data_IF_673598000149
#
_entry.id   IF_673598000149
#
_cell.length_a   1.000
_cell.length_b   1.000
_cell.length_c   1.000
_cell.angle_alpha   90.00
_cell.angle_beta   90.00
_cell.angle_gamma   90.00
#
_symmetry.space_group_name_H-M   'P 1'
#
loop_
_entity.id
_entity.type
_entity.pdbx_description
1 polymer ?
#
# COMPACT_ATOMS: atom_id res chain seq x y z
N UNK A 1 -20.48 8.45 -2.09
CA UNK A 1 -20.19 7.26 -2.14
C UNK A 1 -19.68 6.67 -3.43
N UNK A 2 -18.34 6.20 -3.32
CA UNK A 2 -17.61 5.49 -4.25
C UNK A 2 -18.55 3.99 -4.94
N UNK A 3 -19.40 3.94 -6.07
CA UNK A 3 -19.36 2.37 -6.33
C UNK A 3 -18.34 1.35 -6.25
N UNK A 4 -18.50 0.27 -5.15
CA UNK A 4 -16.70 -0.21 -4.87
C UNK A 4 -17.44 -1.30 -5.72
N UNK A 5 -17.32 -1.20 -7.28
CA UNK A 5 -17.37 -2.59 -7.99
C UNK A 5 -16.21 -3.86 -7.30
N UNK A 6 -16.46 -4.78 -7.39
CA UNK A 6 -15.37 -5.84 -6.61
C UNK A 6 -14.22 -5.55 -7.69
N UNK A 7 -13.06 -5.36 -6.96
CA UNK A 7 -11.80 -5.68 -7.78
C UNK A 7 -12.04 -7.17 -8.39
N UNK A 8 -11.57 -7.26 -9.96
CA UNK A 8 -11.38 -8.93 -9.84
C UNK A 8 -10.01 -9.47 -9.25
N UNK A 9 -10.58 -10.98 -8.46
CA UNK A 9 -9.39 -11.43 -8.35
C UNK A 9 -8.37 -12.05 -8.90
N UNK A 10 -8.25 -11.58 -10.42
CA UNK A 10 -6.81 -11.52 -11.52
C UNK A 10 -6.43 -10.16 -11.20
N UNK A 11 -6.91 -9.47 -10.73
CA UNK A 11 -6.11 -7.73 -10.10
C UNK A 11 -5.25 -8.32 -8.57
N UNK A 12 -6.25 -8.74 -7.82
CA UNK A 12 -6.08 -9.20 -6.36
C UNK A 12 -4.54 -9.96 -6.67
N UNK A 13 -4.77 -11.13 -6.77
CA UNK A 13 -3.19 -12.06 -7.34
C UNK A 13 -2.11 -10.92 -7.78
N UNK A 14 -2.14 -10.23 -8.88
CA UNK A 14 -1.20 -9.90 -9.54
C UNK A 14 -0.47 -8.46 -8.30
N UNK A 15 -1.28 -7.74 -7.37
CA UNK A 15 -0.94 -7.00 -6.96
C UNK A 15 -0.21 -7.79 -6.09
N UNK A 16 -1.22 -9.10 -5.34
CA UNK A 16 -0.12 -9.59 -4.26
C UNK A 16 1.49 -10.35 -4.02
N UNK A 17 1.15 -10.52 -5.50
CA UNK A 17 2.51 -11.30 -6.22
C UNK A 17 3.57 -9.77 -6.43
N UNK A 18 3.51 -8.78 -6.35
CA UNK A 18 4.30 -7.99 -6.63
C UNK A 18 4.04 -7.27 -5.38
N UNK A 19 3.41 -7.30 -4.26
CA UNK A 19 4.05 -6.71 -2.52
C UNK A 19 5.11 -8.18 -2.46
N UNK A 20 5.15 -9.07 -2.70
CA UNK A 20 5.90 -10.44 -2.31
C UNK A 20 7.29 -9.49 -2.39
N UNK A 21 7.57 -8.59 -3.67
CA UNK A 21 9.10 -8.39 -4.40
C UNK A 21 9.93 -7.64 -3.43
N UNK A 22 11.00 -8.05 -3.19
CA UNK A 22 11.51 -7.19 -2.16
C UNK A 22 11.44 -5.36 -2.39
N UNK A 23 11.31 -4.55 -1.80
CA UNK A 23 11.74 -3.23 -1.80
C UNK A 23 13.01 -2.93 -1.76
N UNK A 24 13.26 -1.96 -3.11
CA UNK A 24 14.64 -1.85 -3.43
C UNK A 24 15.52 -0.90 -3.03
N UNK A 25 16.87 -0.54 -2.35
CA UNK A 25 17.50 0.06 -1.70
C UNK A 25 17.03 1.97 -2.19
N UNK A 26 16.80 2.70 -1.64
CA UNK A 26 16.20 3.97 -1.85
C UNK A 26 17.69 4.71 -2.78
N UNK A 27 17.27 5.40 -3.95
CA UNK A 27 17.74 6.25 -4.70
C UNK A 27 18.62 5.23 -6.25
N UNK A 28 18.33 3.42 -5.50
CA UNK A 28 18.86 2.50 -6.77
C UNK A 28 18.04 2.60 -7.90
N UNK A 29 18.51 2.05 -9.44
CA UNK A 29 17.94 2.27 -10.82
C UNK A 29 16.68 1.26 -10.37
N UNK A 30 17.00 0.09 -9.60
CA UNK A 30 16.36 -1.03 -9.11
C UNK A 30 14.84 -0.21 -8.47
N UNK A 31 15.33 0.88 -7.67
CA UNK A 31 13.92 1.12 -6.98
C UNK A 31 12.86 2.29 -8.15
N UNK A 32 13.43 2.75 -9.00
CA UNK A 32 12.98 3.54 -9.76
C UNK A 32 12.27 2.46 -10.90
N UNK A 33 12.67 1.44 -11.08
CA UNK A 33 11.74 0.35 -11.80
C UNK A 33 10.51 -0.47 -10.99
N UNK A 34 10.80 -0.42 -9.86
CA UNK A 34 10.09 -0.81 -8.86
C UNK A 34 8.58 -0.01 -8.85
N UNK A 35 9.19 0.99 -8.56
CA UNK A 35 8.13 2.11 -8.52
C UNK A 35 7.37 2.68 -9.75
N UNK A 36 8.24 2.79 -11.11
CA UNK A 36 7.74 2.23 -12.52
C UNK A 36 6.32 1.45 -12.27
N UNK A 37 6.82 -0.02 -12.52
CA UNK A 37 5.62 -1.09 -11.73
C UNK A 37 4.85 -0.59 -10.76
N UNK A 38 4.95 -0.24 -10.10
CA UNK A 38 3.87 0.28 -8.76
C UNK A 38 2.67 1.31 -9.60
N UNK A 39 3.04 2.33 -10.30
CA UNK A 39 2.58 3.13 -11.13
C UNK A 39 1.82 2.43 -12.33
N UNK A 40 2.07 0.91 -12.39
CA UNK A 40 1.51 0.41 -14.10
C UNK A 40 0.14 -0.46 -13.55
N UNK A 41 0.48 -0.88 -12.18
CA UNK A 41 -0.87 -1.24 -11.49
C UNK A 41 -2.18 -0.64 -12.49
N UNK A 42 -3.42 -2.07 -12.50
CA UNK A 42 -4.16 -1.49 -12.85
C UNK A 42 -5.51 -0.76 -11.95
N UNK A 43 -6.37 -0.17 -12.35
CA UNK A 43 -7.26 0.41 -11.60
C UNK A 43 -7.97 -0.51 -10.56
N UNK A 44 -7.78 0.39 -9.39
CA UNK A 44 -8.32 -0.11 -8.20
C UNK A 44 -7.33 -0.51 -7.19
N UNK A 45 -6.10 -0.76 -7.57
CA UNK A 45 -4.80 -1.31 -6.74
C UNK A 45 -4.49 -0.46 -5.39
N UNK A 46 -4.87 0.90 -5.60
CA UNK A 46 -5.33 1.56 -4.13
C UNK A 46 -6.26 0.61 -3.04
N UNK A 47 -7.20 0.64 -3.19
CA UNK A 47 -8.09 -0.52 -2.29
C UNK A 47 -7.64 -1.29 -2.32
N UNK A 48 -6.87 -2.19 -2.73
CA UNK A 48 -5.84 -3.71 -2.15
C UNK A 48 -5.22 -3.32 -1.64
N UNK A 49 -4.17 -2.01 -1.94
CA UNK A 49 -2.73 -1.81 -1.13
C UNK A 49 -3.37 -1.68 0.38
N UNK A 50 -4.25 -0.22 0.30
CA UNK A 50 -5.11 -0.10 1.46
C UNK A 50 -5.50 -1.43 2.84
N UNK A 51 -6.24 -2.30 1.68
CA UNK A 51 -6.44 -3.63 2.61
C UNK A 51 -4.98 -4.50 2.92
N UNK A 52 -4.43 -4.32 2.04
CA UNK A 52 -3.31 -5.31 2.61
C UNK A 52 -2.21 -4.45 3.70
N UNK A 53 -2.62 -2.95 3.57
CA UNK A 53 -1.89 -2.02 5.04
C UNK A 53 -2.89 -2.44 6.12
N UNK A 54 -3.82 -2.75 6.03
CA UNK A 54 -4.39 -3.46 7.11
C UNK A 54 -4.54 -4.96 7.81
N UNK A 55 -4.55 -5.46 6.57
CA UNK A 55 -4.35 -6.89 7.39
C UNK A 55 -3.38 -7.80 6.46
N UNK A 56 -1.84 -7.25 5.67
CA UNK A 56 -1.05 -8.63 5.41
C UNK A 56 -0.41 -8.96 6.66
N UNK A 57 0.90 -9.50 5.93
CA UNK A 57 1.72 -9.71 6.99
C UNK A 57 2.29 -8.50 6.88
N UNK A 58 3.58 -8.28 8.04
CA UNK A 58 4.75 -7.33 8.41
C UNK A 58 5.48 -6.68 6.95
N UNK A 59 5.63 -7.67 5.91
CA UNK A 59 6.38 -7.20 5.23
C UNK A 59 5.70 -6.99 3.96
N UNK A 60 4.13 -7.28 3.68
CA UNK A 60 3.43 -6.98 3.10
C UNK A 60 2.82 -5.36 3.16
N UNK A 61 2.92 -5.05 4.70
CA UNK A 61 1.92 -4.06 4.52
C UNK A 61 3.50 -3.18 4.75
N UNK A 62 4.75 -3.05 5.09
CA UNK A 62 5.71 -2.41 4.47
C UNK A 62 5.50 -1.67 2.93
N UNK A 63 5.69 -2.75 2.02
CA UNK A 63 5.37 -2.86 0.49
C UNK A 63 3.95 -2.22 -0.09
N UNK A 64 3.03 -2.18 0.20
CA UNK A 64 1.45 -1.62 0.48
C UNK A 64 2.30 -0.10 0.87
N UNK A 65 2.49 0.14 2.42
CA UNK A 65 3.03 1.61 2.41
C UNK A 65 3.99 2.40 1.32
N UNK A 66 4.92 1.75 1.02
CA UNK A 66 5.69 2.14 -0.05
C UNK A 66 4.96 2.53 -1.37
N UNK A 67 4.15 1.56 -1.71
CA UNK A 67 3.46 1.51 -2.95
C UNK A 67 2.55 2.65 -3.08
N UNK A 68 1.89 3.21 -1.75
CA UNK A 68 0.82 3.91 -2.14
C UNK A 68 1.74 4.81 -2.12
N UNK A 69 2.78 5.91 -1.45
CA UNK A 69 3.74 6.29 -1.61
C UNK A 69 3.90 6.74 -2.44
N UNK A 70 4.56 5.90 -3.61
CA UNK A 70 4.81 6.04 -4.67
C UNK A 70 3.33 6.11 -6.00
N UNK A 71 2.27 5.69 -5.39
CA UNK A 71 1.23 6.11 -6.05
C UNK A 71 0.15 7.49 -6.25
N UNK A 72 1.53 8.47 -4.99
CA UNK A 72 1.01 10.16 -4.77
C UNK A 72 -0.01 10.33 -3.88
N UNK A 73 0.06 9.04 -2.56
CA UNK A 73 -0.53 9.08 -1.39
C UNK A 73 0.03 9.71 -0.50
N UNK A 74 -0.56 10.52 0.50
CA UNK A 74 -0.03 11.10 1.68
C UNK A 74 0.10 10.60 2.69
N UNK A 75 1.25 10.08 3.23
CA UNK A 75 1.31 9.42 4.23
C UNK A 75 2.03 9.75 5.52
N UNK A 76 1.45 9.48 6.95
CA UNK A 76 1.96 9.94 7.98
C UNK A 76 1.70 8.64 8.80
N UNK A 77 3.13 8.80 9.64
CA UNK A 77 3.09 7.29 10.71
C UNK A 77 3.11 8.01 11.96
N UNK A 78 2.52 7.00 12.67
CA UNK A 78 2.02 7.72 14.31
C UNK A 78 2.21 6.77 15.33
N UNK A 79 2.71 7.01 16.31
CA UNK A 79 3.25 5.24 17.40
C UNK A 79 3.91 5.22 17.66
N UNK A 80 4.07 3.92 18.57
CA UNK A 80 5.51 3.66 19.15
C UNK A 80 5.26 2.17 18.51
N UNK A 81 6.75 1.57 18.68
CA UNK A 81 7.34 0.42 18.45
C UNK A 81 6.01 -0.97 18.94
N UNK A 82 5.32 -1.16 17.58
CA UNK A 82 4.11 -2.12 18.16
C UNK A 82 3.12 -1.82 17.91
N UNK A 83 2.34 -0.42 18.16
CA UNK A 83 1.60 0.44 17.87
C UNK A 83 1.15 1.44 16.40
N UNK A 84 1.90 0.75 15.25
CA UNK A 84 2.08 1.80 14.31
C UNK A 84 0.40 2.25 13.52
N UNK A 85 0.24 3.24 13.55
CA UNK A 85 -0.65 3.58 13.21
C UNK A 85 -0.68 4.79 11.94
N UNK A 86 -1.45 4.28 10.71
CA UNK A 86 -1.02 5.36 9.56
C UNK A 86 -2.47 6.74 9.01
N UNK A 87 -1.65 7.53 9.22
CA UNK A 87 -2.55 8.53 8.60
C UNK A 87 -2.59 8.32 7.00
N UNK A 88 -3.36 8.26 6.09
CA UNK A 88 -3.51 8.16 4.76
C UNK A 88 -4.31 9.24 4.00
N UNK A 89 -4.38 10.09 3.17
CA UNK A 89 -4.86 10.08 2.34
C UNK A 89 -4.81 10.53 0.60
N UNK A 90 -5.53 9.92 -0.09
CA UNK A 90 -5.24 10.12 -1.75
C UNK A 90 -4.89 11.49 -2.27
N UNK A 91 -4.18 12.10 -2.79
CA UNK A 91 -3.66 13.27 -3.30
C UNK A 91 -4.90 14.26 -3.80
N UNK A 92 -5.19 15.45 -3.58
CA UNK A 92 -6.44 16.47 -3.44
C UNK A 92 -7.03 16.19 -2.63
N UNK A 93 -7.53 15.11 -1.64
CA UNK A 93 -8.37 14.81 -0.41
C UNK A 93 -7.79 15.75 0.45
N UNK A 94 -8.62 16.42 1.18
CA UNK A 94 -8.81 17.02 2.23
C UNK A 94 -8.37 15.96 3.82
N UNK A 95 -9.46 14.94 3.35
CA UNK A 95 -10.04 14.01 4.98
C UNK A 95 -8.50 13.08 4.91
N UNK A 96 -8.48 12.96 6.07
CA UNK A 96 -7.33 11.76 6.52
C UNK A 96 -8.29 10.50 6.59
N UNK A 97 -8.08 9.17 6.23
CA UNK A 97 -8.18 8.18 6.71
C UNK A 97 -7.11 7.44 7.67
N UNK A 98 -7.46 6.76 8.57
CA UNK A 98 -6.77 6.43 9.56
C UNK A 98 -6.65 4.26 9.69
N UNK A 99 -5.54 4.19 9.43
CA UNK A 99 -5.64 2.55 9.26
C UNK A 99 -4.71 2.40 10.14
N UNK A 100 -5.06 1.09 11.25
CA UNK A 100 -4.27 0.41 12.66
C UNK A 100 -3.74 -1.14 12.05
N UNK A 101 -2.83 -1.21 11.00
CA UNK A 101 -2.52 -3.27 10.83
C UNK A 101 -2.81 -3.90 12.22
N UNK A 102 -3.58 -4.52 11.77
CA UNK A 102 -3.84 -5.62 12.38
C UNK A 102 -2.74 -6.75 12.95
N UNK A 103 -2.21 -6.78 13.30
CA UNK A 103 -0.89 -7.82 14.33
C UNK A 103 -1.23 -9.20 13.81
N UNK A 104 -0.87 -9.49 12.03
CA UNK A 104 -0.90 -11.12 12.68
C UNK A 104 0.48 -11.57 12.53
N UNK A 105 0.27 -12.35 13.63
CA UNK A 105 1.69 -12.94 14.35
C UNK A 105 0.95 -14.56 13.54
N UNK A 106 2.54 -14.65 12.81
CA UNK A 106 2.72 -15.58 12.35
C UNK A 106 2.51 -16.90 12.52
#
# INVERSE_FOLDING_TARGET
>A
MRNLHPVPDSIVAKIQIFLLQPIPPNGSQFRRKWEDQCRSLPPGADEVLLETLRRGTPAEQDSALVALKSLGWDVMERGEIGDKTYMLRSRGEKEWQTIRPMLQLD
#
